data_IF_665782982905
#
_entry.id   IF_665782982905
#
_cell.length_a   1.000
_cell.length_b   1.000
_cell.length_c   1.000
_cell.angle_alpha   90.00
_cell.angle_beta   90.00
_cell.angle_gamma   90.00
#
_symmetry.space_group_name_H-M   'P 1'
#
loop_
_entity.id
_entity.type
_entity.pdbx_description
1 polymer ?
#
# COMPACT_ATOMS: atom_id res chain seq x y z
N UNK A 1 -13.73 -31.23 1.32
CA UNK A 1 -14.14 -30.34 -0.29
C UNK A 1 -13.04 -30.67 -1.71
N UNK A 2 -13.56 -30.35 -3.03
CA UNK A 2 -12.68 -30.65 -3.66
C UNK A 2 -12.79 -29.37 -4.24
N UNK A 3 -11.33 -28.80 -5.22
CA UNK A 3 -11.31 -28.16 -5.72
C UNK A 3 -12.67 -27.38 -6.57
N UNK A 4 -13.24 -28.54 -7.50
CA UNK A 4 -14.08 -28.32 -7.94
C UNK A 4 -15.58 -27.37 -7.40
N UNK A 5 -16.06 -27.47 -6.04
CA UNK A 5 -16.72 -27.37 -5.21
C UNK A 5 -16.55 -26.20 -4.96
N UNK A 6 -15.57 -25.35 -4.82
CA UNK A 6 -15.16 -23.79 -4.59
C UNK A 6 -15.48 -23.31 -5.55
N UNK A 7 -15.04 -23.60 -6.74
CA UNK A 7 -14.88 -22.97 -8.12
C UNK A 7 -16.74 -23.30 -8.58
N UNK A 8 -17.56 -24.60 -8.10
CA UNK A 8 -19.00 -24.12 -8.88
C UNK A 8 -19.72 -23.26 -7.94
N UNK A 9 -19.48 -22.58 -6.01
CA UNK A 9 -19.73 -21.77 -5.49
C UNK A 9 -19.49 -20.70 -5.86
N UNK A 10 -18.45 -20.38 -6.53
CA UNK A 10 -17.96 -19.02 -7.28
C UNK A 10 -18.66 -18.47 -8.25
N UNK A 11 -18.99 -19.40 -8.96
CA UNK A 11 -19.69 -19.13 -10.14
C UNK A 11 -21.20 -18.87 -9.89
N UNK A 12 -21.80 -19.80 -9.01
CA UNK A 12 -22.94 -19.28 -8.57
C UNK A 12 -23.46 -18.20 -8.20
N UNK A 13 -22.32 -18.01 -7.11
CA UNK A 13 -22.61 -16.38 -6.63
C UNK A 13 -22.12 -15.51 -7.23
N UNK A 14 -21.36 -15.79 -8.39
CA UNK A 14 -21.16 -14.55 -9.50
C UNK A 14 -22.26 -14.25 -10.22
N UNK A 15 -23.35 -15.41 -10.34
CA UNK A 15 -24.24 -14.92 -10.95
C UNK A 15 -25.15 -14.64 -10.31
N UNK A 16 -25.48 -14.23 -9.21
CA UNK A 16 -26.74 -13.81 -7.92
C UNK A 16 -26.11 -12.45 -8.14
N UNK A 17 -24.47 -12.57 -7.53
CA UNK A 17 -24.36 -10.87 -8.19
C UNK A 17 -24.37 -10.30 -9.25
N UNK A 18 -24.44 -10.78 -10.25
CA UNK A 18 -24.94 -10.35 -11.22
C UNK A 18 -27.06 -10.19 -11.61
N UNK A 19 -27.17 -10.88 -11.34
CA UNK A 19 -28.86 -10.61 -10.85
C UNK A 19 -29.15 -9.80 -10.53
N UNK A 20 -28.67 -9.76 -8.95
CA UNK A 20 -28.87 -8.59 -8.09
C UNK A 20 -28.49 -7.27 -8.83
N UNK A 21 -27.86 -7.26 -9.54
CA UNK A 21 -27.09 -5.55 -10.13
C UNK A 21 -28.24 -5.38 -11.27
N UNK A 22 -28.49 -6.33 -11.77
CA UNK A 22 -29.69 -6.08 -13.11
C UNK A 22 -30.74 -5.60 -12.66
N UNK A 23 -31.53 -6.40 -11.31
CA UNK A 23 -32.88 -5.74 -10.71
C UNK A 23 -32.36 -4.49 -10.10
N UNK A 24 -31.33 -3.99 -9.14
CA UNK A 24 -31.15 -2.49 -8.99
C UNK A 24 -31.11 -1.79 -10.29
N UNK A 25 -30.60 -2.25 -11.27
CA UNK A 25 -30.32 -0.94 -12.68
C UNK A 25 -31.81 -0.88 -12.81
N UNK A 26 -33.15 -1.96 -12.95
CA UNK A 26 -34.28 -1.44 -13.59
C UNK A 26 -35.62 -0.71 -12.33
N UNK A 27 -34.61 -1.24 -10.83
CA UNK A 27 -35.98 -0.64 -9.96
C UNK A 27 -35.49 0.51 -8.70
N UNK A 28 -34.34 0.32 -9.17
CA UNK A 28 -33.58 1.49 -8.08
C UNK A 28 -34.15 2.97 -7.63
N UNK A 29 -34.75 3.30 -9.27
CA UNK A 29 -35.06 4.83 -9.75
C UNK A 29 -36.54 5.11 -9.26
N UNK A 30 -37.17 3.73 -8.41
CA UNK A 30 -38.35 3.68 -7.97
C UNK A 30 -38.73 3.43 -6.15
N UNK A 31 -37.42 3.04 -6.12
CA UNK A 31 -37.10 2.68 -4.46
C UNK A 31 -37.18 3.90 -3.63
N UNK A 32 -37.53 4.11 -2.46
CA UNK A 32 -37.23 4.93 -1.22
C UNK A 32 -35.59 5.03 -0.81
N UNK A 33 -35.23 6.04 -0.75
CA UNK A 33 -34.03 6.63 -0.43
C UNK A 33 -33.32 5.57 1.13
N UNK A 34 -34.03 5.18 1.86
CA UNK A 34 -34.07 4.38 2.83
C UNK A 34 -33.90 2.87 2.88
N UNK A 35 -34.40 2.66 1.60
CA UNK A 35 -34.18 1.45 1.24
C UNK A 35 -33.35 1.04 0.46
N UNK A 36 -32.55 2.19 -0.15
CA UNK A 36 -31.62 2.33 -1.11
C UNK A 36 -30.58 1.94 -0.20
N UNK A 37 -30.60 2.73 0.86
CA UNK A 37 -29.31 2.93 2.14
C UNK A 37 -29.40 1.58 2.61
N UNK A 38 -30.31 0.34 2.89
CA UNK A 38 -30.29 -0.44 3.38
C UNK A 38 -29.74 -1.97 2.56
N UNK A 39 -30.24 -1.68 1.03
CA UNK A 39 -29.74 -2.16 0.36
C UNK A 39 -28.18 -2.51 -0.03
N UNK A 40 -27.54 -0.94 -0.05
CA UNK A 40 -26.11 -0.82 -0.05
C UNK A 40 -25.68 -1.30 1.32
N UNK A 41 -25.91 -1.31 2.61
CA UNK A 41 -25.48 -1.82 3.46
C UNK A 41 -25.41 -3.13 3.45
N UNK A 42 -26.76 -4.02 2.77
CA UNK A 42 -26.58 -5.23 2.92
C UNK A 42 -25.58 -6.07 1.74
N UNK A 43 -25.29 -5.17 0.33
CA UNK A 43 -24.55 -5.52 -0.18
C UNK A 43 -22.95 -5.13 0.10
N UNK A 44 -22.72 -3.98 0.94
CA UNK A 44 -21.47 -4.30 1.18
C UNK A 44 -21.04 -5.00 2.70
N UNK A 45 -22.14 -6.16 3.14
CA UNK A 45 -21.78 -7.30 3.42
C UNK A 45 -21.28 -8.52 2.65
N UNK A 46 -22.06 -8.53 1.63
CA UNK A 46 -21.69 -9.43 0.84
C UNK A 46 -20.22 -8.84 0.13
N UNK A 47 -20.02 -8.20 -0.03
CA UNK A 47 -18.34 -7.32 -0.74
C UNK A 47 -17.72 -7.62 0.61
N UNK A 48 -17.69 -7.73 2.17
CA UNK A 48 -16.69 -7.87 2.65
C UNK A 48 -16.80 -9.29 2.70
N UNK A 49 -17.60 -10.43 2.61
CA UNK A 49 -17.41 -11.74 2.63
C UNK A 49 -16.96 -12.00 1.40
N UNK A 50 -16.85 -11.97 0.43
CA UNK A 50 -16.16 -11.53 -0.74
C UNK A 50 -14.60 -11.58 -0.63
N UNK A 51 -13.86 -10.57 -0.39
CA UNK A 51 -13.49 -10.24 0.13
C UNK A 51 -12.56 -10.85 1.39
N UNK A 52 -12.80 -11.40 2.19
CA UNK A 52 -12.45 -12.40 3.48
C UNK A 52 -12.34 -13.61 3.05
N UNK A 53 -12.71 -13.80 1.89
CA UNK A 53 -12.62 -15.20 1.27
C UNK A 53 -11.23 -14.96 0.40
N UNK A 54 -11.40 -13.93 -0.37
CA UNK A 54 -9.92 -13.72 -1.39
C UNK A 54 -8.81 -13.23 -0.16
N UNK A 55 -9.10 -12.99 0.63
CA UNK A 55 -7.58 -12.61 1.96
C UNK A 55 -7.40 -14.16 2.49
N UNK A 56 -7.86 -15.14 2.66
CA UNK A 56 -7.96 -16.35 3.21
C UNK A 56 -7.15 -16.82 2.19
N UNK A 57 -8.03 -17.10 0.93
CA UNK A 57 -6.94 -18.06 -0.32
C UNK A 57 -5.89 -17.57 -0.57
N UNK A 58 -5.52 -15.66 -1.13
CA UNK A 58 -4.34 -15.11 -1.04
C UNK A 58 -2.98 -15.01 0.18
N UNK A 59 -3.43 -15.59 1.39
CA UNK A 59 -2.94 -16.24 2.65
C UNK A 59 -2.56 -17.87 2.38
N UNK A 60 -2.79 -18.61 2.11
CA UNK A 60 -2.84 -19.94 1.52
C UNK A 60 -1.46 -20.27 0.52
N UNK A 61 -2.19 -19.32 -0.92
CA UNK A 61 -1.77 -19.14 -1.64
C UNK A 61 0.11 -18.96 -1.08
N UNK A 62 -0.32 -17.81 -0.82
CA UNK A 62 1.60 -17.12 -0.22
C UNK A 62 2.40 -18.34 1.23
N UNK A 63 1.34 -19.22 1.50
CA UNK A 63 2.64 -19.82 2.38
C UNK A 63 2.92 -20.91 1.39
N UNK A 64 2.91 -20.93 0.24
CA UNK A 64 4.03 -22.36 -0.67
C UNK A 64 4.56 -20.95 -1.44
N UNK A 65 6.32 -21.85 -1.35
CA UNK A 65 7.12 -21.45 -1.73
C UNK A 65 7.69 -22.79 -2.97
N UNK A 66 7.97 -22.19 -4.15
CA UNK A 66 8.48 -23.18 -5.41
C UNK A 66 9.76 -22.68 -5.29
N UNK A 67 10.51 -24.02 -4.52
CA UNK A 67 12.07 -24.43 -4.63
C UNK A 67 12.44 -24.69 -5.99
N UNK A 68 13.59 -24.79 -6.69
CA UNK A 68 13.87 -25.08 -7.68
C UNK A 68 14.84 -26.06 -7.61
N UNK A 69 15.21 -26.72 -7.74
CA UNK A 69 16.21 -28.36 -7.44
C UNK A 69 16.73 -28.65 -8.87
N UNK A 70 17.32 -29.59 -8.45
CA UNK A 70 18.25 -30.34 -9.84
C UNK A 70 17.29 -31.27 -10.30
N UNK A 71 16.42 -31.41 -9.70
CA UNK A 71 14.73 -32.33 -10.40
C UNK A 71 13.90 -31.90 -10.85
N UNK A 72 13.89 -30.35 -10.91
CA UNK A 72 12.75 -30.04 -11.18
C UNK A 72 12.01 -28.83 -9.85
N UNK A 73 11.28 -27.98 -10.40
CA UNK A 73 10.77 -27.54 -9.31
C UNK A 73 9.83 -28.07 -8.26
N UNK A 74 9.78 -27.76 -6.99
CA UNK A 74 9.58 -28.50 -5.81
C UNK A 74 8.32 -27.32 -4.92
N UNK A 75 6.88 -27.35 -4.62
CA UNK A 75 6.66 -27.04 -3.65
C UNK A 75 6.89 -27.43 -2.22
N UNK A 76 6.67 -26.06 -1.77
CA UNK A 76 6.82 -26.14 -0.09
C UNK A 76 6.09 -25.31 0.53
N UNK A 77 4.99 -26.41 1.44
CA UNK A 77 4.24 -25.70 2.16
C UNK A 77 4.97 -25.41 3.35
N UNK A 78 5.16 -23.85 3.84
CA UNK A 78 5.30 -23.42 4.74
C UNK A 78 3.99 -23.15 6.10
N UNK A 79 4.04 -22.87 7.16
CA UNK A 79 3.01 -22.61 8.19
C UNK A 79 2.38 -21.18 8.05
N UNK A 80 1.16 -21.06 8.60
CA UNK A 80 0.53 -20.34 8.54
C UNK A 80 1.22 -18.61 9.20
N UNK A 81 1.02 -17.55 7.82
CA UNK A 81 2.12 -16.67 8.28
C UNK A 81 3.12 -16.33 7.12
N UNK A 82 4.16 -17.52 6.20
CA UNK A 82 4.78 -17.24 5.60
C UNK A 82 4.30 -16.38 4.50
N UNK A 83 4.94 -15.23 4.25
CA UNK A 83 4.83 -14.94 2.99
C UNK A 83 5.49 -15.56 1.88
N UNK A 84 5.72 -16.04 0.86
CA UNK A 84 6.55 -16.00 -0.80
C UNK A 84 6.88 -14.92 -1.14
N UNK A 85 8.02 -14.67 -1.22
CA UNK A 85 8.26 -13.79 -2.19
C UNK A 85 7.52 -12.88 -3.10
N UNK A 86 7.43 -14.10 -4.19
CA UNK A 86 6.99 -14.08 -5.09
C UNK A 86 5.40 -13.76 -4.97
N UNK A 87 4.29 -14.27 -3.82
CA UNK A 87 3.40 -14.42 -3.72
C UNK A 87 2.13 -12.60 -4.29
N UNK A 88 3.11 -11.75 -3.94
CA UNK A 88 2.52 -10.25 -4.01
C UNK A 88 2.32 -10.56 -5.87
N UNK A 89 3.04 -10.34 -6.43
CA UNK A 89 3.12 -11.05 -7.85
C UNK A 89 2.20 -11.60 -8.97
N UNK A 90 2.00 -12.88 -7.69
CA UNK A 90 0.99 -13.82 -8.57
C UNK A 90 -0.42 -12.96 -8.29
N UNK A 91 -0.93 -12.97 -7.24
CA UNK A 91 -2.09 -12.24 -6.70
C UNK A 91 -2.46 -11.07 -7.52
N UNK A 92 -1.28 -10.00 -7.77
CA UNK A 92 -1.80 -8.80 -9.02
C UNK A 92 -2.07 -9.39 -10.10
N UNK A 93 -1.11 -10.94 -10.41
CA UNK A 93 -1.50 -11.17 -12.00
C UNK A 93 -2.67 -11.55 -11.85
N UNK A 94 -3.36 -12.46 -11.09
CA UNK A 94 -4.74 -13.13 -10.64
C UNK A 94 -5.88 -12.26 -10.61
N UNK A 95 -5.41 -10.88 -10.16
CA UNK A 95 -6.65 -10.39 -9.76
C UNK A 95 -6.60 -8.67 -10.48
N UNK A 96 -6.04 -8.63 -11.20
CA UNK A 96 -5.70 -7.54 -12.11
C UNK A 96 -5.31 -6.32 -11.41
N UNK A 97 -4.58 -6.19 -9.95
CA UNK A 97 -4.93 -5.43 -8.99
C UNK A 97 -3.06 -5.05 -8.67
N UNK A 98 -2.95 -3.72 -8.98
CA UNK A 98 -1.34 -3.39 -9.02
C UNK A 98 -0.98 -4.02 -7.43
N UNK A 99 0.56 -4.90 -7.73
CA UNK A 99 1.42 -4.75 -6.75
C UNK A 99 1.45 -4.75 -5.27
N UNK A 100 1.25 -3.30 -5.19
CA UNK A 100 1.40 -3.29 -3.89
C UNK A 100 0.05 -3.16 -3.16
N UNK A 101 -0.76 -3.26 -3.70
CA UNK A 101 -2.13 -3.70 -2.78
C UNK A 101 -2.59 -4.95 -2.84
N UNK A 102 -1.83 -5.84 -3.88
CA UNK A 102 -1.77 -7.36 -4.03
C UNK A 102 -0.91 -7.92 -2.72
N UNK A 103 0.35 -7.07 -2.30
CA UNK A 103 1.09 -7.09 -1.13
C UNK A 103 0.26 -7.33 0.16
N UNK A 104 -0.79 -5.95 -0.10
CA UNK A 104 -1.27 -5.42 1.49
C UNK A 104 -2.16 -6.35 1.39
N UNK A 105 -3.00 -7.48 0.22
CA UNK A 105 -3.63 -8.23 0.50
C UNK A 105 -3.02 -9.58 1.09
N UNK A 106 -2.21 -9.88 0.61
CA UNK A 106 -1.56 -11.04 1.54
C UNK A 106 -1.08 -10.89 2.46
N UNK A 107 -0.25 -9.69 2.79
CA UNK A 107 0.50 -9.89 4.43
C UNK A 107 -1.51 -9.42 5.38
N UNK A 108 -2.17 -8.61 5.11
CA UNK A 108 -3.71 -8.76 5.71
C UNK A 108 -4.06 -10.16 5.65
N UNK A 109 -4.15 -10.69 4.87
CA UNK A 109 -4.81 -12.10 4.84
C UNK A 109 -3.85 -13.32 5.72
N UNK A 110 -2.48 -13.52 5.98
CA UNK A 110 -1.98 -14.06 6.32
C UNK A 110 -1.88 -13.59 8.04
N UNK A 111 -1.86 -12.40 8.25
CA UNK A 111 -2.28 -11.52 9.66
C UNK A 111 -3.34 -11.75 10.37
N UNK A 112 -4.48 -11.81 9.51
CA UNK A 112 -5.88 -11.88 10.12
C UNK A 112 -6.05 -13.65 10.09
N UNK A 113 -5.26 -14.29 8.98
CA UNK A 113 -5.42 -16.26 9.08
C UNK A 113 -4.73 -16.90 10.53
N UNK A 114 -3.56 -15.82 10.53
CA UNK A 114 -2.74 -16.35 12.02
C UNK A 114 -2.59 -15.78 13.59
N UNK A 115 -2.91 -14.52 12.99
CA UNK A 115 -3.11 -13.29 14.60
C UNK A 115 -3.91 -13.00 15.19
N UNK A 116 -5.28 -12.97 14.27
CA UNK A 116 -6.84 -12.59 14.26
C UNK A 116 -7.75 -13.11 13.99
N UNK A 117 -7.52 -14.41 14.17
CA UNK A 117 -8.65 -15.65 13.82
C UNK A 117 -10.16 -15.24 14.17
N UNK A 118 -10.48 -14.40 15.12
CA UNK A 118 -11.90 -14.03 15.29
C UNK A 118 -12.64 -12.91 14.83
N UNK A 119 -11.25 -11.70 14.19
CA UNK A 119 -11.43 -10.69 13.28
C UNK A 119 -11.89 -11.35 11.92
N UNK A 120 -10.78 -12.65 11.48
CA UNK A 120 -11.20 -13.19 10.30
C UNK A 120 -12.80 -13.93 9.93
N UNK A 121 -13.33 -14.37 11.38
CA UNK A 121 -14.73 -14.76 11.03
C UNK A 121 -15.37 -13.49 11.14
N UNK A 122 -15.22 -12.80 11.66
CA UNK A 122 -16.17 -11.57 11.47
C UNK A 122 -16.16 -10.71 10.10
N UNK A 123 -15.16 -10.65 9.51
CA UNK A 123 -15.03 -10.44 7.64
C UNK A 123 -15.50 -11.35 7.04
N UNK A 124 -14.97 -12.97 6.95
CA UNK A 124 -16.04 -13.71 6.70
C UNK A 124 -17.65 -13.48 6.59
N UNK A 125 -17.50 -13.30 7.53
CA UNK A 125 -19.60 -13.29 8.06
C UNK A 125 -20.22 -11.88 7.11
N UNK A 126 -19.32 -11.07 6.69
CA UNK A 126 -19.69 -9.41 6.51
C UNK A 126 -19.92 -8.58 7.07
N UNK A 127 -19.50 -9.09 8.55
CA UNK A 127 -20.13 -7.82 9.35
C UNK A 127 -18.30 -7.24 9.87
N UNK A 128 -17.83 -7.38 9.03
CA UNK A 128 -17.01 -6.44 9.47
C UNK A 128 -15.86 -5.98 8.23
N UNK A 129 -15.75 -4.98 7.26
CA UNK A 129 -14.87 -4.07 6.26
C UNK A 129 -13.55 -4.60 6.55
N UNK A 130 -12.75 -5.38 5.69
CA UNK A 130 -11.38 -5.66 5.37
C UNK A 130 -10.57 -4.27 5.66
N UNK A 131 -10.78 -3.51 5.41
CA UNK A 131 -10.24 -1.75 5.60
C UNK A 131 -10.28 -1.80 6.87
N UNK A 132 -11.13 -2.21 7.75
CA UNK A 132 -11.31 -1.82 9.39
C UNK A 132 -10.58 -3.11 9.82
N UNK A 133 -10.59 -4.00 9.40
CA UNK A 133 -9.51 -5.31 10.16
C UNK A 133 -7.93 -4.78 9.70
N UNK A 134 -7.91 -4.31 8.84
CA UNK A 134 -6.32 -3.74 8.60
C UNK A 134 -5.79 -2.43 9.19
N UNK A 135 -7.03 -1.69 9.72
CA UNK A 135 -6.50 -0.76 10.67
C UNK A 135 -6.04 -1.15 11.88
N UNK A 136 -7.12 -2.22 12.43
CA UNK A 136 -6.33 -3.32 13.87
C UNK A 136 -5.07 -3.86 14.00
N UNK A 137 -4.89 -4.65 12.63
CA UNK A 137 -3.57 -5.71 11.74
C UNK A 137 -2.69 -4.18 12.22
N UNK A 138 -2.69 -3.51 11.59
CA UNK A 138 -1.61 -2.09 11.35
C UNK A 138 -1.18 -1.92 12.58
N UNK A 139 -2.27 -1.58 13.94
CA UNK A 139 -1.62 -0.74 15.12
C UNK A 139 -0.74 -1.67 16.02
N UNK A 140 -1.33 -3.21 15.39
CA UNK A 140 -0.61 -4.62 16.50
C UNK A 140 0.55 -4.82 15.53
N UNK A 141 1.35 -4.47 14.54
CA UNK A 141 1.94 -4.92 13.74
C UNK A 141 3.36 -5.24 14.84
N UNK A 142 3.79 -4.63 15.43
CA UNK A 142 4.87 -4.60 16.60
C UNK A 142 4.39 -5.35 17.88
N UNK A 143 3.40 -6.09 18.06
CA UNK A 143 3.10 -7.38 18.78
C UNK A 143 3.73 -8.64 18.29
N UNK A 144 3.61 -9.23 19.52
CA UNK A 144 3.83 -10.96 19.46
C UNK A 144 2.27 -11.62 19.29
N UNK A 145 2.54 -12.94 18.73
CA UNK A 145 0.90 -13.82 18.53
C UNK A 145 -0.04 -13.78 19.53
N UNK A 146 0.42 -13.81 21.53
CA UNK A 146 0.06 -14.26 22.96
C UNK A 146 -0.56 -12.44 22.39
N UNK A 147 -0.08 -11.34 22.57
CA UNK A 147 -0.88 -10.19 22.57
C UNK A 147 -1.73 -9.56 21.86
N UNK A 148 -1.64 -10.26 20.28
CA UNK A 148 -2.71 -9.73 19.21
C UNK A 148 -3.87 -11.11 19.45
N UNK A 149 -4.07 -12.15 20.05
CA UNK A 149 -4.88 -12.72 20.20
C UNK A 149 -5.58 -12.22 21.33
N UNK A 150 -5.21 -11.53 22.22
CA UNK A 150 -5.87 -10.25 23.30
C UNK A 150 -6.42 -9.71 22.75
N UNK A 151 -6.02 -8.93 22.13
CA UNK A 151 -6.28 -7.93 21.01
C UNK A 151 -7.36 -8.37 20.32
N UNK A 152 -7.21 -9.36 19.49
CA UNK A 152 -8.54 -9.76 18.50
C UNK A 152 -9.89 -9.79 19.47
N UNK A 153 -9.43 -10.90 20.62
CA UNK A 153 -10.74 -11.77 21.53
C UNK A 153 -11.31 -9.47 21.79
N UNK A 154 -10.65 -8.99 22.29
CA UNK A 154 -11.57 -7.60 22.19
C UNK A 154 -11.88 -7.05 21.28
N UNK A 155 -11.24 -7.31 20.22
CA UNK A 155 -11.49 -5.98 19.43
C UNK A 155 -13.21 -6.70 18.14
N UNK A 156 -12.70 -7.87 18.17
CA UNK A 156 -13.81 -8.69 17.79
C UNK A 156 -15.19 -8.14 18.36
N UNK A 157 -15.66 -8.22 19.62
CA UNK A 157 -16.37 -7.98 20.28
C UNK A 157 -17.02 -6.47 20.57
N UNK A 158 -16.37 -5.65 20.03
CA UNK A 158 -16.79 -4.11 20.06
C UNK A 158 -16.74 -3.22 18.45
N UNK A 159 -15.98 -3.80 17.24
CA UNK A 159 -16.39 -3.81 16.42
C UNK A 159 -17.80 -2.95 15.61
N UNK A 160 -18.23 -3.44 15.93
CA UNK A 160 -19.90 -3.49 15.18
C UNK A 160 -20.11 -1.94 16.17
N UNK A 161 -19.84 -1.71 17.40
CA UNK A 161 -20.64 -0.68 18.11
C UNK A 161 -18.99 0.59 18.12
N UNK A 162 -17.97 0.46 17.59
CA UNK A 162 -17.22 1.38 16.85
C UNK A 162 -17.45 2.48 15.89
N UNK A 163 -17.25 3.58 15.56
CA UNK A 163 -16.90 4.50 14.47
C UNK A 163 -15.95 3.98 13.69
N UNK A 164 -15.59 3.61 12.05
CA UNK A 164 -14.60 3.62 11.61
C UNK A 164 -13.08 4.36 11.85
N UNK A 165 -13.65 5.37 12.40
CA UNK A 165 -12.47 6.85 12.44
C UNK A 165 -11.94 6.40 13.66
N UNK A 166 -13.10 5.85 14.97
CA UNK A 166 -12.36 5.60 15.85
C UNK A 166 -11.47 4.47 15.87
N UNK A 167 -11.54 3.55 15.52
CA UNK A 167 -11.17 2.15 15.06
C UNK A 167 -9.79 1.81 15.58
N UNK A 168 -8.80 2.58 15.59
CA UNK A 168 -7.43 2.64 15.38
C UNK A 168 -6.92 3.20 16.88
N UNK A 169 -7.59 4.55 16.96
CA UNK A 169 -7.32 4.79 18.29
C UNK A 169 -7.93 3.81 19.52
N UNK A 170 -9.18 3.06 19.29
CA UNK A 170 -9.30 2.52 20.31
C UNK A 170 -8.12 0.88 20.41
N UNK A 171 -8.14 0.64 19.26
CA UNK A 171 -6.66 -0.15 19.11
C UNK A 171 -5.75 -0.12 19.92
N UNK A 172 -5.30 1.21 19.72
CA UNK A 172 -4.05 1.60 20.40
C UNK A 172 -4.03 1.56 22.21
N UNK A 173 -5.18 1.97 22.64
CA UNK A 173 -5.56 1.78 23.90
C UNK A 173 -6.22 0.28 24.35
N UNK A 174 -6.33 -0.45 23.83
CA UNK A 174 -6.10 -1.60 23.97
C UNK A 174 -4.98 -2.97 23.99
N UNK A 175 -3.92 -2.83 22.74
CA UNK A 175 -2.80 -2.72 22.64
C UNK A 175 -1.90 -2.40 24.15
N UNK A 176 -1.89 -0.88 24.21
CA UNK A 176 -1.36 -0.62 25.38
C UNK A 176 -1.53 -1.16 26.02
N UNK A 177 -2.45 -1.91 26.54
CA UNK A 177 -3.23 -2.59 27.99
C UNK A 177 -2.55 -3.81 28.16
N UNK A 178 -3.07 -4.33 26.87
CA UNK A 178 -2.40 -5.70 26.72
C UNK A 178 -0.76 -5.93 26.70
N UNK A 179 -0.17 -4.78 26.08
CA UNK A 179 1.23 -5.22 26.12
C UNK A 179 2.31 -4.20 25.88
N UNK A 180 2.07 -2.97 27.17
CA UNK A 180 2.47 -1.81 27.39
C UNK A 180 4.22 -1.70 26.60
N UNK A 181 5.07 -2.37 26.97
CA UNK A 181 6.25 -3.01 26.78
C UNK A 181 6.53 -3.47 25.54
N UNK A 182 6.03 -3.87 24.73
CA UNK A 182 5.30 -4.54 22.97
C UNK A 182 5.82 -2.95 22.73
N UNK A 183 4.62 -2.07 22.89
CA UNK A 183 3.89 -0.92 22.10
C UNK A 183 5.11 0.30 22.43
N UNK A 184 6.36 -0.06 23.84
CA UNK A 184 7.19 0.91 23.20
C UNK A 184 8.45 1.13 22.59
N UNK A 185 8.38 -0.87 22.72
CA UNK A 185 9.44 -1.17 21.20
C UNK A 185 9.07 -0.87 19.93
N UNK A 186 7.84 -1.20 20.03
CA UNK A 186 7.76 -0.68 18.37
C UNK A 186 7.91 0.80 18.38
N UNK A 187 7.46 1.35 19.26
CA UNK A 187 7.41 3.23 19.29
C UNK A 187 8.72 3.37 18.77
N UNK A 188 10.05 2.97 19.68
CA UNK A 188 11.26 2.76 19.77
C UNK A 188 12.11 2.46 18.25
N UNK A 189 11.31 1.49 17.39
CA UNK A 189 11.71 0.69 16.18
C UNK A 189 11.35 2.30 15.42
N UNK A 190 10.18 3.09 15.48
CA UNK A 190 9.12 3.48 14.02
C UNK A 190 9.89 4.81 14.68
N UNK A 191 10.97 5.58 15.74
CA UNK A 191 11.94 6.22 15.62
C UNK A 191 13.01 6.38 14.75
N UNK A 192 13.96 5.02 14.69
CA UNK A 192 15.00 4.48 14.12
C UNK A 192 14.44 4.56 12.43
N UNK A 193 13.46 4.19 12.26
CA UNK A 193 12.90 3.88 10.69
C UNK A 193 12.31 5.14 9.94
N UNK A 194 12.39 6.39 11.26
CA UNK A 194 12.10 7.41 10.27
C UNK A 194 12.84 7.86 8.73
N UNK A 195 11.98 8.17 7.80
CA UNK A 195 12.24 8.77 6.15
C UNK A 195 11.38 9.92 5.98
N UNK A 196 11.86 10.34 4.80
CA UNK A 196 11.28 11.30 4.27
C UNK A 196 11.62 10.60 2.71
N UNK A 197 10.51 10.59 1.61
CA UNK A 197 10.50 10.42 0.46
C UNK A 197 9.99 11.33 -0.18
N UNK A 198 9.99 11.86 -1.93
CA UNK A 198 9.09 12.18 -2.89
C UNK A 198 9.27 10.75 -3.67
N UNK A 199 7.83 10.94 -4.81
CA UNK A 199 7.44 10.05 -5.55
C UNK A 199 6.27 11.30 -6.44
N UNK A 200 7.02 11.00 -7.67
CA UNK A 200 6.54 12.07 -8.92
C UNK A 200 4.93 11.64 -9.13
N UNK A 201 4.35 12.95 -9.14
CA UNK A 201 2.76 13.05 -8.89
C UNK A 201 2.34 13.11 -10.62
N UNK A 202 1.04 13.51 -10.78
CA UNK A 202 0.65 13.80 -11.84
C UNK A 202 0.54 15.46 -12.61
N UNK A 203 0.88 15.65 -13.53
CA UNK A 203 0.97 17.33 -14.34
C UNK A 203 2.20 18.05 -13.70
N UNK A 204 3.33 17.43 -13.21
CA UNK A 204 4.51 18.22 -12.99
C UNK A 204 4.65 17.93 -11.20
N UNK A 205 3.46 17.46 -10.69
CA UNK A 205 3.63 17.71 -9.25
C UNK A 205 4.26 16.44 -8.38
N UNK A 206 4.39 17.22 -7.30
CA UNK A 206 5.80 15.85 -6.49
C UNK A 206 5.07 15.48 -5.27
N UNK A 207 4.60 14.38 -4.76
CA UNK A 207 4.11 13.80 -3.81
C UNK A 207 5.55 13.63 -2.55
N UNK A 208 5.06 14.12 -1.39
CA UNK A 208 6.35 14.25 -0.43
C UNK A 208 5.30 13.68 0.66
N UNK A 209 5.90 12.41 1.26
CA UNK A 209 5.64 11.16 2.30
C UNK A 209 6.60 11.33 3.23
N UNK A 210 6.22 11.34 4.56
CA UNK A 210 7.10 11.54 5.83
C UNK A 210 6.57 10.81 7.27
N UNK A 211 7.98 10.21 7.58
CA UNK A 211 7.12 9.01 8.70
C UNK A 211 8.35 9.44 9.96
N UNK A 212 7.65 10.18 10.40
CA UNK A 212 8.20 10.97 11.45
C UNK A 212 7.84 10.89 13.29
N UNK A 213 8.46 10.84 14.12
CA UNK A 213 8.03 10.84 15.73
C UNK A 213 6.92 12.14 15.89
N UNK A 214 5.65 11.53 16.62
CA UNK A 214 4.18 12.06 16.42
C UNK A 214 4.58 13.36 17.49
N UNK A 215 5.22 13.70 18.12
CA UNK A 215 5.71 14.79 18.63
C UNK A 215 5.96 15.61 17.94
N UNK A 216 7.23 15.72 16.77
CA UNK A 216 7.71 16.23 16.27
C UNK A 216 6.63 16.25 14.80
N UNK A 217 5.84 15.48 14.48
CA UNK A 217 5.05 16.15 13.89
C UNK A 217 4.33 16.82 13.64
N UNK A 218 3.38 16.97 15.36
CA UNK A 218 2.70 17.83 15.34
C UNK A 218 3.46 18.75 15.52
N UNK A 219 4.22 19.23 16.05
CA UNK A 219 5.35 20.59 16.18
C UNK A 219 5.01 20.97 14.85
N UNK A 220 5.88 20.66 13.77
CA UNK A 220 5.80 20.89 12.20
C UNK A 220 4.55 21.07 11.86
N UNK A 221 3.52 20.09 11.87
CA UNK A 221 1.84 20.21 11.16
C UNK A 221 1.62 21.90 11.88
N UNK A 222 1.43 22.03 13.19
CA UNK A 222 1.33 23.01 13.70
C UNK A 222 1.92 24.96 13.45
N UNK A 223 3.31 24.20 12.77
CA UNK A 223 3.96 25.42 12.31
C UNK A 223 3.24 25.84 10.91
N UNK A 224 3.79 24.86 10.18
CA UNK A 224 2.59 24.98 9.05
C UNK A 224 1.32 25.13 8.33
N UNK A 225 0.24 25.08 9.52
CA UNK A 225 -0.45 25.26 9.71
C UNK A 225 -1.19 26.81 10.24
N UNK A 226 -0.13 27.34 11.29
CA UNK A 226 -0.20 28.70 11.78
C UNK A 226 0.34 29.88 10.69
N UNK A 227 1.75 29.14 9.90
CA UNK A 227 2.16 30.34 8.67
C UNK A 227 0.85 30.11 7.55
N UNK A 228 0.19 28.77 7.28
CA UNK A 228 -0.46 29.01 5.85
C UNK A 228 -1.54 29.38 6.38
N UNK A 229 -2.28 29.77 7.25
CA UNK A 229 -3.14 30.80 7.56
C UNK A 229 -2.80 32.12 7.85
N UNK A 230 -1.94 32.31 7.74
CA UNK A 230 -1.08 33.82 7.92
C UNK A 230 -1.35 33.90 5.96
N UNK A 231 -0.90 32.82 5.67
CA UNK A 231 -1.17 33.25 4.03
C UNK A 231 -2.46 33.36 3.24
N UNK A 232 -3.28 32.08 3.90
CA UNK A 232 -4.80 32.64 3.75
C UNK A 232 -5.57 34.21 3.97
N UNK A 233 -4.57 35.02 4.88
CA UNK A 233 -5.38 35.97 5.41
C UNK A 233 -4.82 37.27 4.53
N UNK A 234 -3.96 36.53 4.17
CA UNK A 234 -2.70 37.69 3.02
C UNK A 234 -3.63 37.94 1.38
N UNK A 235 -4.18 36.60 1.24
CA UNK A 235 -4.47 36.22 0.15
C UNK A 235 -5.98 35.30 -0.24
N UNK A 236 -6.74 36.51 -0.30
CA UNK A 236 -7.96 35.63 -0.19
C UNK A 236 -8.66 34.71 -1.94
N UNK A 237 -7.65 34.55 -2.54
CA UNK A 237 -7.62 33.82 -3.59
C UNK A 237 -6.75 32.38 -3.06
N UNK A 238 -6.06 32.19 -2.15
CA UNK A 238 -5.69 30.81 -2.05
C UNK A 238 -6.71 30.13 -1.54
N UNK A 239 -7.31 28.47 -1.61
CA UNK A 239 -7.65 28.06 -0.24
C UNK A 239 -6.81 27.65 0.54
N UNK A 240 -7.56 27.07 2.15
CA UNK A 240 -6.43 26.56 3.61
C UNK A 240 -5.51 25.39 2.93
N UNK A 241 -5.83 24.65 1.92
CA UNK A 241 -4.72 23.75 1.48
C UNK A 241 -3.59 24.59 0.59
N UNK A 242 -3.74 24.92 -0.18
CA UNK A 242 -3.04 25.55 -1.23
C UNK A 242 -1.77 26.37 -0.53
N UNK A 243 -2.30 27.38 0.63
CA UNK A 243 -1.68 28.02 1.67
C UNK A 243 -0.90 26.97 2.31
N UNK A 244 -1.41 26.42 2.63
CA UNK A 244 -0.25 24.97 3.91
C UNK A 244 0.44 24.15 2.68
N UNK A 245 0.59 24.33 1.65
CA UNK A 245 1.57 23.89 0.88
C UNK A 245 2.95 24.79 0.53
N UNK A 246 2.66 26.32 0.16
CA UNK A 246 3.35 27.11 0.21
C UNK A 246 3.75 27.75 1.74
N UNK A 247 3.88 27.85 2.65
CA UNK A 247 3.86 27.57 4.02
C UNK A 247 5.20 26.24 4.32
N UNK A 248 5.03 24.57 3.92
CA UNK A 248 5.12 23.90 3.78
C UNK A 248 6.25 24.16 3.10
N UNK A 249 6.50 24.41 1.59
CA UNK A 249 7.74 24.90 0.83
C UNK A 249 8.56 25.72 1.86
N UNK A 250 8.15 26.76 1.71
CA UNK A 250 8.60 28.36 2.98
C UNK A 250 9.39 28.02 4.14
N UNK A 251 9.03 26.88 4.44
CA UNK A 251 9.47 26.31 5.99
C UNK A 251 10.71 25.70 5.81
N UNK A 252 10.84 24.78 4.68
CA UNK A 252 11.70 23.85 4.16
C UNK A 252 12.70 24.72 3.55
N UNK A 253 12.78 25.83 3.10
CA UNK A 253 13.68 26.63 2.19
C UNK A 253 14.29 27.85 3.43
N UNK A 254 13.87 28.37 4.46
CA UNK A 254 13.86 29.26 5.39
C UNK A 254 14.87 29.88 5.31
N UNK A 255 15.99 28.53 5.64
CA UNK A 255 17.43 28.60 6.39
C UNK A 255 18.40 27.22 5.73
N UNK A 256 18.40 27.22 4.33
CA UNK A 256 18.99 26.38 3.21
C UNK A 256 19.17 27.35 2.13
N UNK A 257 20.71 27.45 1.88
CA UNK A 257 21.25 27.68 0.39
C UNK A 257 21.27 26.73 -0.17
N UNK A 258 20.30 26.95 -1.35
CA UNK A 258 19.71 25.27 -1.56
C UNK A 258 20.12 25.76 -3.13
N UNK A 259 21.82 25.01 -4.11
CA UNK A 259 21.59 24.99 -5.26
C UNK A 259 21.41 23.71 -5.80
N UNK A 260 19.91 23.94 -6.58
CA UNK A 260 19.24 22.57 -7.16
C UNK A 260 19.22 22.70 -8.73
N UNK A 261 19.99 21.79 -9.56
CA UNK A 261 19.62 21.91 -10.98
C UNK A 261 18.14 21.26 -11.19
N UNK A 262 17.27 21.34 -11.91
CA UNK A 262 16.16 21.18 -12.30
C UNK A 262 15.72 21.56 -13.71
N UNK A 263 16.20 19.65 -14.47
CA UNK A 263 15.49 19.35 -15.72
C UNK A 263 14.41 19.15 -16.04
N UNK A 264 13.67 20.43 -16.94
CA UNK A 264 12.40 20.40 -17.24
C UNK A 264 12.40 19.45 -18.65
N UNK A 265 11.50 18.49 -18.70
CA UNK A 265 10.96 18.17 -19.90
C UNK A 265 10.04 18.36 -20.52
N UNK A 266 10.33 19.38 -21.42
CA UNK A 266 9.01 20.03 -21.74
C UNK A 266 8.46 19.34 -23.08
N UNK A 267 7.42 19.30 -23.80
CA UNK A 267 7.46 17.85 -24.50
C UNK A 267 7.42 18.84 -25.65
N UNK A 268 7.92 19.27 -26.64
CA UNK A 268 7.68 20.28 -27.97
C UNK A 268 6.99 19.52 -29.16
N UNK A 269 5.61 19.54 -28.99
CA UNK A 269 4.55 19.25 -29.99
C UNK A 269 4.57 20.04 -31.27
N UNK A 270 5.26 19.13 -32.59
CA UNK A 270 5.75 19.43 -33.70
C UNK A 270 3.95 19.16 -34.29
N UNK A 271 3.30 20.19 -34.50
CA UNK A 271 2.00 20.07 -35.52
C UNK A 271 2.76 19.89 -36.83
N UNK A 272 3.05 18.56 -37.00
CA UNK A 272 2.91 18.40 -38.58
C UNK A 272 2.07 18.15 -38.69
N UNK A 273 1.72 19.28 -39.54
CA UNK A 273 0.20 19.03 -40.45
C UNK A 273 0.48 18.31 -41.63
N UNK A 274 -0.18 17.03 -42.21
CA UNK A 274 0.01 16.58 -43.35
C UNK A 274 0.00 17.25 -44.65
N UNK A 275 0.99 18.04 -45.25
CA UNK A 275 0.90 18.47 -46.73
C UNK A 275 0.63 17.30 -47.47
N UNK A 276 -0.53 17.31 -47.76
CA UNK A 276 -1.03 17.07 -49.19
C UNK A 276 -0.73 16.87 -50.05
N UNK A 277 0.44 16.10 -50.78
CA UNK A 277 1.29 16.60 -51.87
C UNK A 277 0.54 15.36 -52.55
N UNK A 278 -0.52 15.96 -53.44
CA UNK A 278 -0.55 14.76 -54.93
C UNK A 278 0.85 14.19 -55.40
N UNK A 279 0.31 12.76 -55.81
CA UNK A 279 1.55 12.24 -56.77
C UNK A 279 1.97 13.02 -58.23
N UNK A 280 3.32 13.20 -58.42
CA UNK A 280 3.99 13.43 -59.89
C UNK A 280 4.88 12.30 -59.99
N UNK A 281 4.68 11.77 -61.12
CA UNK A 281 5.12 10.55 -62.00
C UNK A 281 6.48 11.04 -61.93
N UNK A 282 7.43 10.32 -61.80
CA UNK A 282 8.77 9.30 -62.95
C UNK A 282 9.78 10.31 -62.37
N UNK A 283 11.36 10.14 -62.16
CA UNK A 283 12.06 9.52 -62.91
C UNK A 283 13.23 8.46 -61.99
N UNK A 284 13.85 7.55 -62.02
CA UNK A 284 14.97 6.49 -62.12
C UNK A 284 16.29 7.42 -61.99
N UNK A 285 16.68 7.20 -60.67
CA UNK A 285 18.23 7.36 -60.85
C UNK A 285 19.08 6.97 -59.68
N UNK A 286 19.50 5.66 -59.35
CA UNK A 286 20.52 4.89 -58.79
C UNK A 286 21.51 6.14 -58.32
N UNK A 287 21.70 5.61 -56.82
CA UNK A 287 23.07 5.75 -56.57
C UNK A 287 23.28 5.16 -54.85
N UNK A 288 24.21 4.41 -54.80
CA UNK A 288 24.75 3.51 -53.51
C UNK A 288 25.64 4.91 -52.38
N UNK A 289 25.55 4.07 -51.38
CA UNK A 289 26.58 4.02 -50.54
C UNK A 289 26.36 4.64 -48.92
N UNK A 290 26.11 3.83 -48.21
CA UNK A 290 27.07 4.15 -46.81
C UNK A 290 26.31 4.06 -45.82
N UNK A 291 26.83 2.93 -44.94
CA UNK A 291 26.28 2.68 -43.83
C UNK A 291 27.17 3.52 -42.51
N UNK A 292 26.35 3.69 -41.47
CA UNK A 292 26.99 4.33 -40.25
C UNK A 292 26.79 3.19 -38.63
N UNK A 293 27.51 2.59 -38.59
CA UNK A 293 27.70 1.62 -37.61
C UNK A 293 27.03 2.52 -36.47
N UNK A 294 26.39 1.62 -35.91
CA UNK A 294 25.74 1.51 -33.96
C UNK A 294 27.22 1.44 -33.47
N UNK A 295 27.84 1.98 -32.19
CA UNK A 295 28.41 2.03 -31.55
C UNK A 295 27.76 1.55 -30.08
N UNK A 296 27.89 0.54 -29.95
CA UNK A 296 28.06 0.07 -28.42
C UNK A 296 28.41 0.67 -27.46
N UNK A 297 28.44 1.24 -26.25
CA UNK A 297 29.42 1.65 -24.88
C UNK A 297 28.68 0.78 -23.93
N UNK A 298 29.61 0.04 -23.74
CA UNK A 298 30.18 -1.08 -22.82
C UNK A 298 30.31 -0.78 -21.50
N UNK A 299 29.69 -1.40 -20.44
CA UNK A 299 29.83 -1.28 -18.82
C UNK A 299 31.21 -1.21 -18.86
N UNK A 300 31.87 -1.15 -17.96
CA UNK A 300 32.92 -1.23 -17.57
C UNK A 300 32.70 -0.04 -15.85
N UNK A 301 33.44 -1.24 -14.98
CA UNK A 301 33.92 -0.70 -13.66
C UNK A 301 33.05 -0.26 -12.46
N UNK A 302 32.95 -1.12 -11.57
CA UNK A 302 32.19 -0.67 -9.84
C UNK A 302 33.64 -1.10 -9.50
N UNK A 303 34.31 -0.51 -8.38
CA UNK A 303 35.56 -0.87 -7.80
C UNK A 303 34.83 -1.66 -6.39
N UNK A 304 35.29 -3.21 -6.34
CA UNK A 304 35.35 -3.43 -4.83
C UNK A 304 35.70 -3.14 -3.84
N UNK A 305 34.75 -2.94 -2.49
CA UNK A 305 35.28 -2.29 -1.37
C UNK A 305 35.35 -3.57 -0.60
N UNK A 306 37.18 -3.41 -0.07
CA UNK A 306 37.04 -4.44 0.88
C UNK A 306 36.93 -4.37 2.58
N UNK A 307 36.59 -5.04 2.43
CA UNK A 307 36.29 -5.74 4.36
C UNK A 307 37.46 -5.81 4.91
N UNK A 308 37.74 -5.08 5.94
CA UNK A 308 39.21 -5.46 7.00
C UNK A 308 37.87 -6.21 8.46
N UNK A 309 38.24 -7.32 8.14
CA UNK A 309 38.82 -8.05 9.81
C UNK A 309 39.48 -7.44 10.74
N UNK A 310 39.58 -8.37 11.80
CA UNK A 310 40.33 -8.04 12.81
C UNK A 310 40.55 -6.96 14.04
N UNK A 311 39.36 -7.38 15.56
CA UNK A 311 39.89 -6.56 16.39
C UNK A 311 39.52 -6.77 17.47
N UNK A 312 39.69 -7.86 18.36
CA UNK A 312 39.36 -8.64 19.85
C UNK A 312 39.19 -7.60 21.02
N UNK A 313 38.39 -8.26 21.47
CA UNK A 313 37.79 -8.24 22.32
C UNK A 313 38.54 -8.29 23.64
N UNK A 314 38.72 -6.90 25.12
CA UNK A 314 39.10 -8.02 26.02
C UNK A 314 37.89 -7.40 26.86
N UNK A 315 37.73 -8.95 27.49
CA UNK A 315 36.93 -8.67 29.29
C UNK A 315 37.64 -8.22 30.14
N UNK A 316 36.68 -8.40 31.37
CA UNK A 316 37.29 -8.63 33.02
C UNK A 316 36.54 -7.35 33.34
N UNK A 317 36.09 -7.85 34.42
CA UNK A 317 36.05 -7.40 35.77
C UNK A 317 34.99 -6.51 36.40
N UNK A 318 33.76 -6.94 36.81
CA UNK A 318 33.73 -7.11 38.28
C UNK A 318 33.45 -6.49 39.51
N UNK A 319 32.69 -6.12 39.84
CA UNK A 319 32.45 -5.60 41.52
C UNK A 319 31.63 -4.54 41.52
N UNK A 320 30.21 -3.97 41.68
CA UNK A 320 29.69 -4.38 43.32
C UNK A 320 28.97 -2.97 43.86
N UNK A 321 28.15 -2.77 44.19
CA UNK A 321 27.37 -2.45 44.83
C UNK A 321 25.55 -2.37 45.01
#
# INVERSE_FOLDING_TARGET
>A
MSSSQVQERIAALRAEAQAVGELLAEQAGSMAPDELFEVTGQLQGVLNCGEGAQLVAAAHAASHETRLTDRGPVQVHHGAGFIDAMAPTEVSLATGIGQWAAGRRVALGAALTQRFPLMLAKVLAGEVCPATAQRVVTVCEGLDQAACAKVDAIMAGKLAELDPGRVSAFTRRVATRVAADQVRAAQCRTRRDRFVETRPGPDGATWWSALLPAASSAVAWSAITTLGAEYAAADESLSADQARADAFTDLLLRNVDVTAKVTLGIPVITDTTPQNTAPDTDTDTTREGTAATNSEASDEDAPAETVPEDGESPGVGGQGL
#
